data_IF_132403467768
#
_entry.id   IF_132403467768
#
_cell.length_a   1.000
_cell.length_b   1.000
_cell.length_c   1.000
_cell.angle_alpha   90.00
_cell.angle_beta   90.00
_cell.angle_gamma   90.00
#
_symmetry.space_group_name_H-M   'P 1'
#
loop_
_entity.id
_entity.type
_entity.pdbx_description
1 polymer ?
#
# COMPACT_ATOMS: atom_id res chain seq x y z
N UNK A 1 -17.22 32.37 1.03
CA UNK A 1 -18.63 32.18 0.85
C UNK A 1 -19.46 32.63 1.98
N UNK A 2 -20.04 33.76 1.56
CA UNK A 2 -20.92 34.59 2.45
C UNK A 2 -22.15 33.51 2.95
N UNK A 3 -22.35 33.34 3.94
CA UNK A 3 -23.80 32.89 4.37
C UNK A 3 -24.62 33.64 4.75
N UNK A 4 -26.01 33.55 4.28
CA UNK A 4 -27.33 34.40 4.57
C UNK A 4 -27.95 33.35 6.14
N UNK A 5 -27.92 34.17 7.04
CA UNK A 5 -28.59 33.59 7.99
C UNK A 5 -30.09 33.98 8.30
N UNK A 6 -30.88 32.69 8.28
CA UNK A 6 -32.75 33.37 8.62
C UNK A 6 -32.58 34.00 9.63
N UNK A 7 -33.41 34.83 9.51
CA UNK A 7 -33.66 35.70 10.73
C UNK A 7 -34.87 35.07 11.93
N UNK A 8 -35.51 34.20 11.42
CA UNK A 8 -36.62 33.14 11.92
C UNK A 8 -35.89 32.44 13.03
N UNK A 9 -36.72 32.24 14.40
CA UNK A 9 -35.75 31.13 15.41
C UNK A 9 -35.94 29.65 14.92
N UNK A 10 -36.91 29.48 13.81
CA UNK A 10 -36.66 27.77 13.10
C UNK A 10 -35.37 28.26 12.37
N UNK A 11 -35.55 28.82 11.82
CA UNK A 11 -34.18 28.72 10.52
C UNK A 11 -32.49 28.91 10.99
N UNK A 12 -32.89 29.70 12.19
CA UNK A 12 -31.45 30.27 13.32
C UNK A 12 -31.24 28.71 13.44
N UNK A 13 -31.87 27.63 14.07
CA UNK A 13 -32.32 26.26 14.63
C UNK A 13 -31.36 25.46 13.59
N UNK A 14 -32.18 25.80 12.27
CA UNK A 14 -31.65 24.50 11.57
C UNK A 14 -30.57 24.81 10.48
N UNK A 15 -29.94 26.20 10.70
CA UNK A 15 -28.64 26.48 10.47
C UNK A 15 -27.47 26.10 11.37
N UNK A 16 -27.90 25.86 12.36
CA UNK A 16 -27.01 25.68 13.85
C UNK A 16 -26.87 24.12 13.39
N UNK A 17 -27.75 23.32 13.39
CA UNK A 17 -27.78 22.18 13.38
C UNK A 17 -27.32 21.86 11.81
N UNK A 18 -26.88 22.38 11.02
CA UNK A 18 -26.45 22.24 9.91
C UNK A 18 -24.83 22.42 9.88
N UNK A 19 -24.48 23.55 10.55
CA UNK A 19 -23.34 23.62 11.09
C UNK A 19 -22.42 22.64 12.01
N UNK A 20 -23.30 21.83 12.90
CA UNK A 20 -22.49 21.26 14.00
C UNK A 20 -22.54 20.30 12.70
N UNK A 21 -23.40 19.68 11.81
CA UNK A 21 -23.00 18.01 11.19
C UNK A 21 -21.87 18.57 10.31
N UNK A 22 -21.36 19.50 9.55
CA UNK A 22 -20.70 19.80 9.04
C UNK A 22 -19.19 20.05 9.77
N UNK A 23 -19.35 20.24 10.93
CA UNK A 23 -18.00 19.82 11.87
C UNK A 23 -17.59 18.40 12.59
N UNK A 24 -19.02 18.12 12.65
CA UNK A 24 -18.67 16.56 12.95
C UNK A 24 -17.93 16.01 11.70
N UNK A 25 -17.78 16.22 10.55
CA UNK A 25 -18.23 15.59 8.93
C UNK A 25 -16.45 16.26 9.32
N UNK A 26 -15.74 16.95 9.61
CA UNK A 26 -14.59 17.97 9.34
C UNK A 26 -13.55 17.01 10.28
N UNK A 27 -14.31 16.83 11.39
CA UNK A 27 -13.35 16.20 12.56
C UNK A 27 -13.23 14.92 12.16
N UNK A 28 -14.54 13.64 11.73
CA UNK A 28 -13.66 12.90 11.20
C UNK A 28 -13.30 12.34 10.00
N UNK A 29 -12.52 13.75 9.14
CA UNK A 29 -11.96 13.94 8.27
C UNK A 29 -10.80 13.55 8.38
N UNK A 30 -10.41 14.54 9.58
CA UNK A 30 -8.99 15.23 10.10
C UNK A 30 -8.89 14.26 10.97
N UNK A 31 -9.31 13.01 12.11
CA UNK A 31 -8.85 12.27 12.53
C UNK A 31 -8.66 10.93 11.26
N UNK A 32 -9.10 11.07 10.28
CA UNK A 32 -8.59 9.86 8.96
C UNK A 32 -7.30 10.79 8.51
N UNK A 33 -7.22 11.53 8.28
CA UNK A 33 -5.54 12.61 7.79
C UNK A 33 -4.90 11.73 9.40
N UNK A 34 -5.13 12.60 10.19
CA UNK A 34 -4.89 12.02 11.56
C UNK A 34 -3.86 10.40 11.82
N UNK A 35 -4.45 9.48 11.70
CA UNK A 35 -4.53 8.03 11.35
C UNK A 35 -3.30 7.83 10.43
N UNK A 36 -2.94 8.47 9.47
CA UNK A 36 -2.07 8.19 8.49
C UNK A 36 -1.07 9.14 8.21
N UNK A 37 -1.07 9.96 9.64
CA UNK A 37 0.55 10.86 10.18
C UNK A 37 1.49 10.02 11.01
N UNK A 38 2.58 10.02 9.73
CA UNK A 38 3.83 8.99 10.39
C UNK A 38 4.36 8.89 11.18
N UNK A 39 3.56 9.20 12.73
CA UNK A 39 4.34 9.14 14.14
C UNK A 39 4.70 7.51 14.43
N UNK A 40 4.24 6.84 14.03
CA UNK A 40 4.16 5.41 14.41
C UNK A 40 5.39 4.68 13.15
N UNK A 41 5.68 5.72 11.94
CA UNK A 41 6.14 4.99 10.51
C UNK A 41 8.01 4.64 10.83
N UNK A 42 8.25 5.71 12.01
CA UNK A 42 9.69 5.76 12.40
C UNK A 42 10.00 5.07 13.45
N UNK A 43 9.61 3.71 14.06
CA UNK A 43 10.43 2.88 14.70
C UNK A 43 11.91 3.37 14.89
N UNK A 44 12.13 3.41 16.61
CA UNK A 44 13.56 3.81 16.48
C UNK A 44 14.28 3.01 15.86
N UNK A 45 15.49 3.41 15.03
CA UNK A 45 16.55 2.58 14.07
C UNK A 45 17.00 1.50 15.26
N UNK A 46 16.69 0.64 15.34
CA UNK A 46 17.59 -0.40 16.32
C UNK A 46 19.34 -0.97 14.91
N UNK A 47 20.25 -1.10 15.93
CA UNK A 47 20.71 -2.24 14.67
C UNK A 47 20.44 -3.20 14.01
N UNK A 48 19.36 -3.62 14.37
CA UNK A 48 18.56 -4.86 13.44
C UNK A 48 17.96 -4.83 12.17
N UNK A 49 17.94 -5.66 11.43
CA UNK A 49 17.01 -5.55 10.03
C UNK A 49 15.60 -5.12 10.20
N UNK A 50 15.07 -3.49 9.78
CA UNK A 50 13.74 -3.26 10.61
C UNK A 50 13.03 -4.39 9.89
N UNK A 51 11.84 -4.41 10.59
CA UNK A 51 10.72 -5.13 10.36
C UNK A 51 9.69 -3.78 10.10
N UNK A 52 9.66 -4.27 9.08
CA UNK A 52 8.26 -2.96 8.37
C UNK A 52 7.00 -3.46 8.44
N UNK A 53 6.41 -3.69 9.56
CA UNK A 53 5.20 -4.36 9.52
C UNK A 53 4.10 -3.41 9.22
N UNK A 54 3.28 -2.99 8.47
CA UNK A 54 2.39 -1.89 7.73
C UNK A 54 0.80 -2.57 8.11
N UNK A 55 0.15 -2.12 9.33
CA UNK A 55 -0.88 -2.69 9.38
C UNK A 55 -1.33 -1.41 9.38
N UNK A 56 -1.95 -1.65 8.15
CA UNK A 56 -3.05 -0.45 6.85
C UNK A 56 -4.67 -1.03 7.08
N UNK A 57 -5.08 -0.01 7.75
CA UNK A 57 -6.93 0.08 7.51
C UNK A 57 -7.01 0.74 6.14
N UNK A 58 -8.21 -0.53 5.90
CA UNK A 58 -8.68 -0.64 4.35
C UNK A 58 -8.30 -1.48 3.66
N UNK A 59 -8.99 -2.57 3.57
CA UNK A 59 -8.62 -3.80 2.79
C UNK A 59 -7.04 -4.57 2.17
N UNK A 60 -6.64 -4.97 3.37
CA UNK A 60 -4.71 -5.32 3.30
C UNK A 60 -5.12 -6.72 2.05
N UNK A 61 -4.79 -5.49 0.72
CA UNK A 61 -4.09 -6.67 -0.23
C UNK A 61 -2.61 -6.35 -0.33
N UNK A 62 -2.05 -6.56 0.23
CA UNK A 62 -0.46 -6.64 -0.18
C UNK A 62 -0.22 -6.16 -1.12
N UNK A 63 0.62 -4.49 -0.68
CA UNK A 63 0.78 -3.69 -1.89
C UNK A 63 2.13 -4.03 -2.52
N UNK A 64 3.12 -4.58 -1.56
CA UNK A 64 4.57 -4.66 -1.86
C UNK A 64 4.81 -6.12 -1.23
N UNK A 65 5.80 -7.21 -2.01
CA UNK A 65 6.37 -7.95 -2.11
C UNK A 65 7.40 -8.44 -2.16
N UNK A 66 8.64 -9.34 -1.83
CA UNK A 66 9.45 -10.19 -2.20
C UNK A 66 9.57 -11.26 -2.79
N UNK A 67 10.00 -11.73 -3.64
CA UNK A 67 9.70 -13.22 -4.22
C UNK A 67 10.87 -13.75 -4.97
N UNK A 68 11.04 -14.71 -5.50
CA UNK A 68 11.83 -14.99 -7.25
C UNK A 68 10.86 -15.36 -8.14
N UNK A 69 12.36 -15.05 -8.96
CA UNK A 69 11.50 -15.55 -10.77
C UNK A 69 11.32 -17.22 -10.68
N UNK A 70 10.44 -17.67 -11.72
CA UNK A 70 10.83 -18.81 -11.70
C UNK A 70 11.60 -19.57 -13.31
N UNK A 71 11.68 -18.46 -14.07
CA UNK A 71 12.28 -18.42 -15.24
C UNK A 71 12.94 -17.11 -15.45
N UNK A 72 13.80 -17.42 -16.22
CA UNK A 72 14.57 -15.90 -17.08
C UNK A 72 12.97 -14.94 -17.47
N UNK A 73 13.11 -13.29 -17.27
CA UNK A 73 12.18 -12.64 -17.91
C UNK A 73 13.41 -11.40 -18.30
N UNK A 74 12.49 -10.83 -19.14
CA UNK A 74 12.79 -9.86 -20.08
C UNK A 74 12.03 -8.95 -20.03
N UNK A 75 12.47 -7.40 -20.00
CA UNK A 75 11.35 -6.48 -20.35
C UNK A 75 9.89 -6.76 -21.13
N UNK A 76 8.98 -6.40 -20.78
CA UNK A 76 7.91 -6.74 -20.84
C UNK A 76 6.61 -6.09 -20.41
N UNK A 77 5.78 -5.04 -21.05
CA UNK A 77 4.39 -4.85 -20.21
C UNK A 77 3.04 -5.63 -21.06
N UNK A 78 3.54 -6.98 -21.58
CA UNK A 78 2.23 -7.49 -22.01
C UNK A 78 2.49 -8.82 -21.83
N UNK A 79 3.85 -9.51 -21.56
CA UNK A 79 3.96 -11.04 -20.93
C UNK A 79 4.77 -10.77 -19.26
N UNK A 80 3.32 -10.82 -18.35
CA UNK A 80 3.79 -11.42 -17.28
C UNK A 80 4.73 -12.24 -16.83
N UNK A 81 5.44 -12.14 -16.07
CA UNK A 81 6.71 -13.40 -15.46
C UNK A 81 6.49 -13.79 -13.89
N UNK A 82 5.92 -15.54 -14.13
CA UNK A 82 6.03 -15.91 -12.64
C UNK A 82 6.84 -15.61 -11.67
N UNK A 83 6.33 -15.22 -10.53
CA UNK A 83 7.35 -14.91 -9.38
C UNK A 83 6.76 -15.70 -7.82
N UNK A 84 7.76 -16.50 -7.65
CA UNK A 84 7.50 -16.82 -6.46
C UNK A 84 7.65 -16.16 -5.23
N UNK A 85 6.56 -16.08 -4.34
CA UNK A 85 6.65 -15.03 -3.06
C UNK A 85 7.51 -15.67 -2.10
N UNK A 86 8.16 -15.12 -1.06
CA UNK A 86 8.98 -14.91 -0.41
C UNK A 86 8.23 -15.03 0.95
N UNK A 87 7.46 -15.72 1.55
CA UNK A 87 6.67 -15.50 2.75
C UNK A 87 7.21 -16.17 4.17
N UNK A 88 7.20 -15.76 5.29
CA UNK A 88 7.39 -15.86 6.35
C UNK A 88 6.39 -16.84 6.66
N UNK A 89 6.89 -18.48 7.25
CA UNK A 89 6.14 -19.34 8.15
C UNK A 89 5.53 -19.25 9.12
N UNK A 90 6.24 -18.77 10.29
CA UNK A 90 5.85 -18.43 11.05
C UNK A 90 7.52 -19.04 11.98
N UNK A 91 8.13 -19.57 11.57
CA UNK A 91 9.64 -19.90 12.03
C UNK A 91 10.71 -19.47 11.12
N UNK A 92 10.41 -19.07 9.62
CA UNK A 92 12.08 -19.33 8.94
C UNK A 92 11.08 -18.41 7.34
N UNK A 93 11.75 -18.03 6.61
CA UNK A 93 11.30 -17.92 5.22
C UNK A 93 12.21 -18.62 4.58
N UNK A 94 11.36 -20.24 4.50
CA UNK A 94 12.05 -21.09 3.67
C UNK A 94 11.26 -21.83 2.64
N UNK A 95 9.70 -21.36 2.61
CA UNK A 95 9.04 -21.33 1.85
C UNK A 95 8.85 -20.96 0.24
N UNK A 96 8.66 -21.53 -0.70
CA UNK A 96 8.29 -21.28 -1.81
C UNK A 96 7.13 -21.08 -1.90
N UNK A 97 6.17 -19.49 -1.35
CA UNK A 97 4.80 -18.89 -1.24
C UNK A 97 4.00 -19.43 -2.09
N UNK A 98 2.99 -18.54 -2.43
CA UNK A 98 2.33 -17.98 -3.08
C UNK A 98 2.69 -17.52 -4.44
N UNK A 99 2.59 -18.28 -5.70
CA UNK A 99 2.74 -17.65 -6.99
C UNK A 99 2.38 -16.82 -7.82
N UNK A 100 2.38 -15.65 -7.71
CA UNK A 100 1.71 -14.79 -8.73
C UNK A 100 2.68 -14.13 -9.85
N UNK A 101 1.81 -13.10 -10.43
CA UNK A 101 1.94 -12.55 -12.13
C UNK A 101 2.96 -11.56 -11.87
N UNK A 102 3.32 -10.93 -12.37
CA UNK A 102 4.36 -9.76 -12.45
C UNK A 102 4.67 -9.47 -13.45
N UNK A 103 4.48 -8.20 -13.98
CA UNK A 103 5.04 -7.33 -14.95
C UNK A 103 6.61 -7.16 -15.01
N UNK A 104 7.37 -6.91 -15.57
CA UNK A 104 8.96 -6.52 -15.45
C UNK A 104 8.99 -5.59 -16.73
N UNK A 105 9.48 -4.34 -15.80
CA UNK A 105 9.91 -3.17 -16.64
C UNK A 105 11.19 -2.34 -16.74
N UNK A 106 12.10 -3.60 -15.54
CA UNK A 106 13.64 -3.02 -15.32
C UNK A 106 14.56 -3.51 -16.64
N UNK A 107 14.61 -4.52 -16.91
CA UNK A 107 15.12 -5.04 -17.98
C UNK A 107 15.16 -6.80 -17.84
N UNK A 108 16.54 -7.79 -18.04
CA UNK A 108 16.81 -8.99 -18.49
C UNK A 108 16.68 -9.11 -17.30
N UNK A 109 15.90 -10.53 -16.21
CA UNK A 109 16.31 -10.98 -15.14
C UNK A 109 16.51 -12.20 -15.15
N UNK A 110 17.43 -12.75 -14.41
CA UNK A 110 17.63 -14.41 -14.76
C UNK A 110 16.48 -15.02 -14.18
N UNK A 111 16.78 -16.57 -14.23
CA UNK A 111 15.78 -17.46 -13.35
C UNK A 111 15.90 -17.69 -12.24
N UNK A 112 15.76 -17.57 -11.27
CA UNK A 112 15.49 -18.04 -9.40
C UNK A 112 16.02 -16.98 -8.87
N UNK A 113 15.79 -15.38 -9.43
CA UNK A 113 16.51 -14.08 -9.04
C UNK A 113 15.69 -13.61 -7.80
N UNK A 114 16.12 -13.15 -7.13
CA UNK A 114 15.34 -12.54 -5.97
C UNK A 114 14.99 -11.30 -6.92
N UNK A 115 13.73 -10.93 -6.46
CA UNK A 115 12.37 -9.25 -6.97
C UNK A 115 12.19 -9.07 -5.57
N UNK A 116 11.60 -7.57 -5.91
CA UNK A 116 10.89 -7.21 -5.43
C UNK A 116 9.67 -6.54 -6.17
N UNK A 117 8.43 -6.89 -5.80
CA UNK A 117 7.18 -6.10 -6.16
C UNK A 117 6.37 -5.08 -6.02
N UNK A 118 5.75 -4.70 -6.57
CA UNK A 118 4.99 -3.38 -6.39
C UNK A 118 3.44 -3.95 -6.50
N UNK A 119 2.57 -3.65 -6.17
CA UNK A 119 0.83 -3.94 -6.76
C UNK A 119 0.68 -2.19 -7.05
N UNK A 120 0.34 -1.70 -8.24
CA UNK A 120 -0.75 -1.20 -8.74
C UNK A 120 -2.04 -1.14 -7.65
N UNK A 121 -2.48 0.49 -7.17
CA UNK A 121 -3.58 0.22 -6.26
C UNK A 121 -4.64 0.59 -6.82
N UNK A 122 -4.54 1.45 -8.23
CA UNK A 122 -5.79 1.27 -9.13
C UNK A 122 -6.14 0.18 -9.91
N UNK A 123 -5.08 -0.91 -10.63
CA UNK A 123 -5.44 -1.66 -11.32
C UNK A 123 -5.37 -3.06 -10.73
N UNK A 124 -4.32 -3.19 -9.46
CA UNK A 124 -3.76 -4.59 -9.11
C UNK A 124 -3.46 -5.52 -9.16
N UNK A 125 -2.74 -5.02 -10.57
CA UNK A 125 -1.70 -5.39 -10.99
C UNK A 125 -0.01 -5.74 -10.72
N UNK A 126 0.52 -6.63 -10.47
CA UNK A 126 2.10 -6.85 -10.07
C UNK A 126 3.12 -5.83 -11.25
N UNK A 127 4.22 -5.31 -10.47
CA UNK A 127 5.07 -4.68 -11.20
C UNK A 127 6.30 -5.22 -10.44
N UNK A 128 7.04 -5.61 -11.09
CA UNK A 128 8.60 -5.58 -10.57
C UNK A 128 9.68 -4.74 -10.59
N UNK A 129 10.06 -4.06 -9.12
CA UNK A 129 10.47 -2.87 -8.77
C UNK A 129 12.16 -3.09 -8.44
N UNK A 130 12.50 -3.94 -8.53
CA UNK A 130 13.80 -4.15 -8.38
C UNK A 130 14.64 -5.81 -8.57
N UNK A 131 15.63 -5.87 -9.01
CA UNK A 131 15.84 -7.39 -9.38
C UNK A 131 17.06 -7.54 -8.40
N UNK A 132 17.71 -9.01 -8.07
CA UNK A 132 19.03 -9.45 -7.88
C UNK A 132 19.57 -9.06 -9.10
N UNK A 133 20.97 -8.26 -8.70
CA UNK A 133 22.49 -8.09 -9.96
C UNK A 133 23.14 -9.36 -9.93
N UNK A 134 23.09 -10.05 -11.06
CA UNK A 134 23.73 -11.31 -11.34
C UNK A 134 23.36 -12.16 -12.42
N UNK A 135 24.60 -13.16 -13.14
CA UNK A 135 23.84 -14.28 -13.65
C UNK A 135 23.38 -15.23 -12.36
#
# INVERSE_FOLDING_TARGET
MTRNFPDDKVGKMQAFEADINFLITEIEQIKKMLSILPEAVLGTVGTGPVDISIDGGGDQEKCFAIGKTNTSSTKSSSTATSVTLWEWNGSSHTSEGTTLSAYNLFGSIGANKFVALGKDIDTGIWYITAAECGE
#
